data_IF_646233544294
#
_entry.id   IF_646233544294
#
_cell.length_a   1.000
_cell.length_b   1.000
_cell.length_c   1.000
_cell.angle_alpha   90.00
_cell.angle_beta   90.00
_cell.angle_gamma   90.00
#
_symmetry.space_group_name_H-M   'P 1'
#
loop_
_entity.id
_entity.type
_entity.pdbx_description
1 polymer ?
#
# COMPACT_ATOMS: atom_id res chain seq x y z
N UNK A 1 3.73 -7.08 -16.54
CA UNK A 1 3.98 -8.65 -16.42
C UNK A 1 5.42 -8.83 -16.94
N UNK A 2 6.58 -9.77 -16.77
CA UNK A 2 8.13 -10.11 -17.11
C UNK A 2 8.81 -10.20 -16.74
N UNK A 3 8.96 -9.41 -15.00
CA UNK A 3 10.09 -9.22 -14.47
C UNK A 3 10.58 -10.82 -13.86
N UNK A 4 11.97 -10.73 -13.33
CA UNK A 4 12.25 -11.73 -12.70
C UNK A 4 11.68 -11.70 -11.18
N UNK A 5 11.57 -10.73 -10.57
CA UNK A 5 10.15 -10.69 -9.48
C UNK A 5 8.97 -9.59 -9.76
N UNK A 6 8.00 -10.66 -9.47
CA UNK A 6 6.58 -9.98 -9.42
C UNK A 6 5.56 -9.75 -8.42
N UNK A 7 5.45 -8.64 -8.21
CA UNK A 7 5.28 -8.36 -6.63
C UNK A 7 3.17 -8.24 -6.82
N UNK A 8 2.73 -8.79 -6.45
CA UNK A 8 1.10 -8.82 -6.82
C UNK A 8 0.27 -8.36 -5.75
N UNK A 9 -0.67 -7.04 -5.46
CA UNK A 9 -1.36 -6.58 -4.61
C UNK A 9 -2.81 -7.44 -4.82
N UNK A 10 -2.82 -8.56 -3.47
CA UNK A 10 -4.18 -9.35 -3.87
C UNK A 10 -5.49 -9.02 -3.28
N UNK A 11 -5.47 -8.06 -1.86
CA UNK A 11 -6.44 -7.91 -1.16
C UNK A 11 -6.38 -6.72 -0.04
N UNK A 12 -7.38 -5.98 -0.13
CA UNK A 12 -7.39 -4.73 0.91
C UNK A 12 -7.85 -5.51 2.22
N UNK A 13 -7.58 -6.41 3.22
CA UNK A 13 -7.54 -7.09 3.95
C UNK A 13 -8.33 -6.31 5.15
N UNK A 14 -7.15 -5.18 5.77
CA UNK A 14 -7.75 -4.04 6.83
C UNK A 14 -7.87 -2.66 5.93
N UNK A 15 -9.03 -2.21 6.80
CA UNK A 15 -9.24 -0.68 6.01
C UNK A 15 -10.16 -0.27 7.70
N UNK A 16 -9.13 0.48 8.15
CA UNK A 16 -9.99 0.85 9.89
C UNK A 16 -9.63 2.08 10.01
N UNK A 17 -10.25 3.00 10.63
CA UNK A 17 -10.64 4.25 10.47
C UNK A 17 -11.81 4.95 10.64
N UNK A 18 -11.81 6.25 10.16
CA UNK A 18 -12.84 7.10 10.31
C UNK A 18 -12.70 8.04 8.88
N UNK A 19 -14.14 8.16 8.15
CA UNK A 19 -14.34 9.11 7.46
C UNK A 19 -15.17 10.05 7.25
N UNK A 20 -15.09 11.21 7.07
CA UNK A 20 -16.84 11.97 7.41
C UNK A 20 -16.65 13.21 6.06
N UNK A 21 -17.70 13.41 5.48
CA UNK A 21 -17.46 14.28 4.06
C UNK A 21 -18.64 15.51 4.54
N UNK A 22 -18.41 16.89 5.02
CA UNK A 22 -19.58 17.89 5.37
C UNK A 22 -19.55 18.81 4.89
N UNK A 23 -20.64 19.41 4.06
CA UNK A 23 -20.74 20.45 3.20
C UNK A 23 -20.94 21.36 4.92
N UNK A 24 -20.44 22.68 4.75
CA UNK A 24 -20.32 23.47 5.58
C UNK A 24 -19.70 25.12 4.71
N UNK A 25 -21.38 25.81 4.75
CA UNK A 25 -21.35 27.19 4.45
C UNK A 25 -20.27 27.04 2.39
N UNK A 26 -21.21 25.97 1.45
CA UNK A 26 -20.76 26.28 0.78
C UNK A 26 -19.30 25.60 0.22
N UNK A 27 -18.48 24.99 1.50
CA UNK A 27 -17.10 24.26 1.54
C UNK A 27 -17.98 22.70 1.63
N UNK A 28 -17.01 21.75 0.90
CA UNK A 28 -16.78 20.54 1.54
C UNK A 28 -15.65 20.58 2.27
N UNK A 29 -16.13 20.36 3.63
CA UNK A 29 -15.16 19.07 4.46
C UNK A 29 -14.87 18.24 4.40
N UNK A 30 -13.49 17.64 3.94
CA UNK A 30 -13.40 15.83 4.18
C UNK A 30 -12.11 15.64 5.54
N UNK A 31 -12.59 14.92 6.54
CA UNK A 31 -12.29 13.87 7.75
C UNK A 31 -11.53 12.93 7.16
N UNK A 32 -10.99 11.96 7.26
CA UNK A 32 -10.25 10.96 7.68
C UNK A 32 -9.43 10.37 7.81
N UNK A 33 -8.93 9.29 8.26
CA UNK A 33 -7.53 8.81 9.13
C UNK A 33 -8.10 7.06 8.68
N UNK A 34 -6.43 6.70 7.98
CA UNK A 34 -7.29 5.21 8.27
C UNK A 34 -5.74 4.21 8.31
N UNK A 35 -5.96 3.30 8.56
CA UNK A 35 -4.69 2.43 9.06
C UNK A 35 -5.18 1.32 7.77
N UNK A 36 -4.69 0.85 7.03
CA UNK A 36 -4.70 -0.05 5.96
C UNK A 36 -3.56 -0.85 5.54
N UNK A 37 -4.44 -2.87 5.29
CA UNK A 37 -3.30 -3.48 5.35
C UNK A 37 -3.71 -4.73 3.82
N UNK A 38 -2.54 -4.77 3.11
CA UNK A 38 -2.65 -5.09 1.96
C UNK A 38 -2.14 -6.42 1.86
N UNK A 39 -2.72 -7.29 1.23
CA UNK A 39 -1.97 -8.96 1.11
C UNK A 39 -1.87 -8.70 -0.28
N UNK A 40 -0.43 -9.34 0.17
CA UNK A 40 0.49 -9.38 -1.66
C UNK A 40 0.65 -10.89 -1.99
N UNK A 41 0.68 -11.64 -3.05
CA UNK A 41 1.69 -12.70 -3.22
C UNK A 41 2.74 -11.93 -4.44
N UNK A 42 3.97 -12.82 -4.83
CA UNK A 42 5.44 -12.99 -4.63
C UNK A 42 5.59 -13.87 -5.95
N UNK A 43 5.28 -13.66 -7.19
CA UNK A 43 6.22 -14.70 -7.95
C UNK A 43 7.38 -14.29 -8.42
N UNK A 44 8.30 -15.57 -8.70
CA UNK A 44 9.82 -15.36 -9.27
C UNK A 44 10.09 -16.26 -10.09
N UNK A 45 10.85 -15.73 -10.55
CA UNK A 45 10.95 -16.42 -12.07
C UNK A 45 11.62 -17.32 -11.80
N UNK A 46 11.50 -18.93 -12.23
CA UNK A 46 11.79 -19.86 -12.16
C UNK A 46 11.45 -20.57 -11.10
N UNK A 47 11.23 -20.25 -10.22
CA UNK A 47 10.66 -20.66 -8.42
C UNK A 47 9.23 -21.09 -8.70
N UNK A 48 8.66 -22.39 -8.55
CA UNK A 48 7.12 -22.21 -8.67
C UNK A 48 6.28 -22.31 -7.29
N UNK A 49 6.82 -22.01 -6.34
CA UNK A 49 6.01 -21.39 -4.86
C UNK A 49 5.91 -19.93 -4.97
N UNK A 50 4.82 -19.80 -4.69
CA UNK A 50 4.57 -18.22 -4.62
C UNK A 50 4.79 -17.57 -2.90
N UNK A 51 5.36 -16.47 -2.77
CA UNK A 51 5.56 -15.86 -1.31
C UNK A 51 4.10 -15.22 -0.97
N UNK A 52 3.71 -15.58 0.30
CA UNK A 52 2.47 -14.47 0.93
C UNK A 52 3.14 -13.67 1.43
N UNK A 53 2.49 -12.38 1.60
CA UNK A 53 2.74 -11.55 3.04
C UNK A 53 1.54 -10.38 2.89
N UNK A 54 2.10 -9.25 3.74
CA UNK A 54 1.20 -8.14 3.66
C UNK A 54 2.16 -6.61 3.29
N UNK A 55 1.40 -5.67 3.27
CA UNK A 55 1.93 -4.39 3.61
C UNK A 55 1.00 -3.64 3.97
N UNK A 56 1.80 -2.78 4.76
CA UNK A 56 1.04 -1.96 6.01
C UNK A 56 1.27 -0.26 5.83
N UNK A 57 0.36 0.08 5.28
CA UNK A 57 -0.18 2.02 5.36
C UNK A 57 -0.56 2.19 6.88
N UNK A 58 0.08 3.19 7.78
CA UNK A 58 -0.58 3.46 8.90
C UNK A 58 -0.80 4.95 8.61
N UNK A 59 -1.44 5.21 9.31
CA UNK A 59 -1.85 6.76 9.58
C UNK A 59 -2.23 7.58 8.30
N UNK A 60 -3.01 7.25 6.92
CA UNK A 60 -3.29 8.01 5.87
C UNK A 60 -4.59 8.46 6.05
N UNK A 61 -4.36 10.02 6.69
CA UNK A 61 -5.07 11.06 6.91
C UNK A 61 -5.11 12.22 6.12
N UNK A 62 -6.41 13.24 6.22
CA UNK A 62 -6.47 14.26 5.86
C UNK A 62 -5.17 15.45 5.93
N UNK A 63 -4.79 15.09 7.02
CA UNK A 63 -3.11 15.89 7.83
C UNK A 63 -1.72 15.59 7.33
N UNK A 64 -1.76 14.68 6.60
CA UNK A 64 -0.50 13.77 6.15
C UNK A 64 -0.51 13.58 4.95
N UNK A 65 0.65 13.91 4.38
CA UNK A 65 1.40 13.86 3.23
C UNK A 65 1.28 12.84 2.56
N UNK A 66 1.14 11.98 1.90
CA UNK A 66 1.53 10.60 0.99
C UNK A 66 3.29 10.52 1.39
N UNK A 67 3.77 11.48 1.04
CA UNK A 67 5.51 11.56 1.57
C UNK A 67 5.91 11.03 3.02
N UNK A 68 5.26 11.15 4.44
CA UNK A 68 5.33 10.87 5.56
C UNK A 68 4.85 9.65 5.63
N UNK A 69 4.35 8.71 4.65
CA UNK A 69 3.86 7.56 5.04
C UNK A 69 4.75 6.55 5.09
N UNK A 70 4.96 5.82 6.59
CA UNK A 70 5.64 4.79 7.00
C UNK A 70 5.19 3.11 6.32
N UNK A 71 5.46 3.29 4.73
CA UNK A 71 4.91 2.06 4.28
C UNK A 71 5.69 0.86 4.60
N UNK A 72 5.59 -0.26 5.11
CA UNK A 72 6.10 -1.40 5.24
C UNK A 72 5.71 -2.77 5.04
N UNK A 73 6.53 -3.53 4.36
CA UNK A 73 5.88 -5.09 4.22
C UNK A 73 7.11 -6.15 4.80
N UNK A 74 6.10 -7.28 4.97
CA UNK A 74 6.48 -8.11 5.81
C UNK A 74 5.90 -9.82 4.51
N UNK A 75 6.60 -10.50 4.37
CA UNK A 75 6.58 -11.87 3.68
C UNK A 75 6.38 -12.79 4.95
N UNK A 76 5.44 -13.42 4.87
CA UNK A 76 5.47 -14.98 5.66
C UNK A 76 5.60 -16.24 5.08
N UNK A 77 6.28 -16.43 3.82
CA UNK A 77 6.83 -17.52 3.45
C UNK A 77 8.02 -17.03 3.32
N UNK A 78 8.39 -18.71 3.98
CA UNK A 78 10.37 -18.36 4.03
C UNK A 78 10.68 -18.83 2.86
N UNK A 79 11.81 -18.67 2.34
CA UNK A 79 12.37 -19.37 1.37
C UNK A 79 13.78 -18.06 1.04
N UNK A 80 14.82 -18.75 -0.38
CA UNK A 80 15.36 -17.78 -0.52
C UNK A 80 15.88 -16.49 -1.17
N UNK A 81 14.18 -16.27 -1.53
CA UNK A 81 14.11 -15.18 -2.19
C UNK A 81 13.59 -13.37 -1.33
N UNK A 82 13.83 -14.22 -0.02
CA UNK A 82 13.29 -12.86 0.77
C UNK A 82 14.21 -11.08 0.56
N UNK A 83 15.29 -11.08 0.37
CA UNK A 83 16.03 -10.19 -0.03
C UNK A 83 15.90 -9.66 -1.68
N UNK A 84 15.80 -10.39 -2.53
CA UNK A 84 15.09 -10.10 -3.65
C UNK A 84 14.05 -9.48 -3.58
N UNK A 85 13.35 -9.84 -2.89
CA UNK A 85 11.65 -9.15 -2.76
C UNK A 85 11.80 -8.12 -2.13
N UNK A 86 12.41 -7.94 -0.71
CA UNK A 86 12.61 -6.54 -0.01
C UNK A 86 12.81 -5.67 -1.23
N UNK A 87 14.34 -6.22 -1.84
CA UNK A 87 14.84 -5.18 -2.57
C UNK A 87 14.23 -4.40 -3.75
N UNK A 88 13.39 -5.47 -4.25
CA UNK A 88 12.11 -5.07 -5.33
C UNK A 88 11.25 -3.73 -4.93
N UNK A 89 10.98 -4.13 -3.59
CA UNK A 89 9.77 -3.53 -2.76
C UNK A 89 10.19 -1.87 -2.58
N UNK A 90 11.73 -2.01 -1.94
CA UNK A 90 11.98 -0.91 -1.43
C UNK A 90 12.52 -0.08 -2.35
N UNK A 91 12.78 -0.42 -3.67
CA UNK A 91 13.24 0.09 -4.90
C UNK A 91 12.25 0.61 -5.73
N UNK A 92 10.69 0.14 -5.75
CA UNK A 92 9.38 0.41 -6.49
C UNK A 92 8.33 0.61 -6.15
N UNK A 93 8.24 -0.91 -5.08
CA UNK A 93 7.05 -1.31 -4.76
C UNK A 93 6.81 -0.13 -3.14
N UNK A 94 7.15 0.27 -2.87
CA UNK A 94 7.30 1.38 -1.65
C UNK A 94 6.43 3.30 -2.49
N UNK A 95 7.22 3.28 -3.59
CA UNK A 95 6.75 4.34 -4.36
C UNK A 95 5.04 4.24 -5.39
N UNK A 96 5.41 3.05 -5.52
CA UNK A 96 4.03 2.80 -5.92
C UNK A 96 3.15 3.05 -5.39
N UNK A 97 2.77 2.32 -4.07
CA UNK A 97 1.63 1.86 -3.19
C UNK A 97 1.14 3.91 -2.38
N UNK A 98 2.81 4.30 -2.60
CA UNK A 98 2.51 6.12 -2.06
C UNK A 98 1.96 6.21 -3.62
N UNK A 99 2.10 6.52 -4.47
CA UNK A 99 1.22 7.25 -5.33
C UNK A 99 -0.09 6.62 -5.53
N UNK A 100 -0.32 5.28 -5.36
CA UNK A 100 -1.75 5.28 -4.79
C UNK A 100 -2.38 5.68 -3.68
N UNK A 101 -2.10 6.06 -2.53
CA UNK A 101 -2.10 6.99 -1.67
C UNK A 101 -2.51 8.42 -2.13
N UNK A 102 -1.47 8.73 -2.56
CA UNK A 102 -1.52 10.13 -3.04
C UNK A 102 -2.87 10.05 -4.26
N UNK A 103 -2.45 9.48 -5.12
CA UNK A 103 -4.17 9.27 -5.86
C UNK A 103 -5.56 9.33 -5.21
N UNK A 104 -5.81 8.94 -3.90
CA UNK A 104 -6.78 8.43 -3.40
C UNK A 104 -6.72 10.19 -2.73
N UNK A 105 -6.18 10.68 -2.22
CA UNK A 105 -5.89 11.69 -1.95
C UNK A 105 -6.39 12.94 -2.48
N UNK A 106 -6.05 12.94 -3.81
CA UNK A 106 -6.52 14.08 -5.12
C UNK A 106 -7.72 13.70 -5.19
N UNK A 107 -8.29 12.70 -5.04
CA UNK A 107 -9.41 12.42 -5.99
C UNK A 107 -10.70 13.07 -4.55
N UNK A 108 -10.31 12.86 -3.57
CA UNK A 108 -11.19 13.32 -2.69
C UNK A 108 -11.18 14.91 -2.47
N UNK A 109 -9.95 15.67 -3.13
CA UNK A 109 -10.30 16.96 -3.15
C UNK A 109 -10.67 17.55 -4.46
N UNK A 110 -11.11 16.81 -5.23
CA UNK A 110 -11.25 17.52 -6.40
C UNK A 110 -13.33 16.99 -6.39
#
# INVERSE_FOLDING_TARGET
EGGSCVIRLTEVSKCDGEASANNRKQKLIFLYEWDIVIKLKVKIQGFEADYIGTIVVPNLSDENEASDLDISMSIETKGPHLDQIRHVFKTKGEQFVRDQCQAYMDLLRT
#
